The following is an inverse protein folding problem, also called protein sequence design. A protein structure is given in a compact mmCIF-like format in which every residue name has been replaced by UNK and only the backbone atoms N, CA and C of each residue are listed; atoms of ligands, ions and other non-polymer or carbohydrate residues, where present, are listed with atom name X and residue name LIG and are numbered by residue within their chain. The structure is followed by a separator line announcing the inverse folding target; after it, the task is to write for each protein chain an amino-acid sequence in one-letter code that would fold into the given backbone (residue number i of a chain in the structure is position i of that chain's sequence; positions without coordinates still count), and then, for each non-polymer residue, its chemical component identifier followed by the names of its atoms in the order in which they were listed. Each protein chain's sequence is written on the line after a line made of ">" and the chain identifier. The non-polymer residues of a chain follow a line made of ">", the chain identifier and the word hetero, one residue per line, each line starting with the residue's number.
data_IF_321256591006
#
_entry.id   IF_321256591006
#
_cell.length_a   1.000
_cell.length_b   1.000
_cell.length_c   1.000
_cell.angle_alpha   90.00
_cell.angle_beta   90.00
_cell.angle_gamma   90.00
#
_symmetry.space_group_name_H-M   'P 1'
#
loop_
_entity.id
_entity.type
_entity.pdbx_description
1 polymer ?
#
# COMPACT_ATOMS: atom_id res chain seq x y z
N UNK A 1 -52.65 13.12 -37.38
CA UNK A 1 -51.62 13.70 -36.75
C UNK A 1 -51.12 12.94 -35.47
N UNK A 2 -51.81 12.55 -34.73
CA UNK A 2 -51.36 11.12 -32.93
C UNK A 2 -51.20 9.93 -33.68
N UNK A 3 -51.17 9.59 -34.98
CA UNK A 3 -50.50 8.47 -34.93
C UNK A 3 -49.11 8.12 -35.74
N UNK A 4 -49.11 9.30 -36.49
CA UNK A 4 -47.97 9.38 -37.13
C UNK A 4 -46.77 10.61 -36.12
N UNK A 5 -47.08 10.95 -35.01
CA UNK A 5 -46.10 11.21 -34.22
C UNK A 5 -46.07 9.99 -33.18
N UNK A 6 -46.90 8.95 -32.51
CA UNK A 6 -46.36 7.99 -31.92
C UNK A 6 -45.73 6.86 -33.12
N UNK A 7 -45.85 6.80 -34.16
CA UNK A 7 -44.88 6.23 -35.22
C UNK A 7 -43.38 6.85 -34.89
N UNK A 8 -43.26 7.58 -34.93
CA UNK A 8 -42.15 8.59 -34.92
C UNK A 8 -41.42 8.46 -33.39
N UNK A 9 -42.00 8.58 -32.19
CA UNK A 9 -41.65 8.18 -31.54
C UNK A 9 -41.02 6.88 -30.98
N UNK A 10 -41.99 6.10 -31.86
CA UNK A 10 -41.65 4.04 -31.54
C UNK A 10 -40.25 4.13 -32.36
N UNK A 11 -40.06 4.88 -33.97
CA UNK A 11 -38.57 4.49 -34.68
C UNK A 11 -37.76 5.34 -33.53
N UNK A 12 -37.45 6.70 -32.82
CA UNK A 12 -36.77 7.30 -32.07
C UNK A 12 -36.46 6.23 -30.87
N UNK A 13 -37.43 5.32 -30.39
CA UNK A 13 -36.74 4.20 -29.47
C UNK A 13 -36.72 3.25 -30.00
N UNK A 14 -36.38 2.68 -31.02
CA UNK A 14 -35.83 1.79 -31.44
C UNK A 14 -34.69 1.61 -31.94
N UNK A 15 -34.34 3.23 -32.37
CA UNK A 15 -33.33 3.73 -32.75
C UNK A 15 -32.23 3.71 -31.82
N UNK A 16 -32.36 3.82 -30.34
CA UNK A 16 -32.06 4.11 -29.56
C UNK A 16 -31.63 2.65 -28.38
N UNK A 17 -32.43 2.18 -28.64
CA UNK A 17 -31.95 0.41 -28.17
C UNK A 17 -30.97 -0.06 -28.96
N UNK A 18 -31.15 0.10 -30.30
CA UNK A 18 -30.18 -0.96 -31.14
C UNK A 18 -28.61 -0.10 -31.57
N UNK A 19 -28.67 1.34 -30.96
CA UNK A 19 -27.21 1.94 -30.47
C UNK A 19 -26.38 1.43 -29.37
N UNK A 20 -27.45 1.53 -28.43
CA UNK A 20 -27.04 0.14 -26.51
C UNK A 20 -26.70 -0.64 -26.83
N UNK A 21 -27.20 -1.48 -28.14
CA UNK A 21 -26.87 -2.76 -27.99
C UNK A 21 -25.59 -3.68 -28.61
N UNK A 22 -25.21 -2.44 -29.76
CA UNK A 22 -23.61 -2.29 -30.53
C UNK A 22 -22.64 -2.09 -29.58
N UNK A 23 -23.17 -0.69 -28.45
CA UNK A 23 -22.38 -0.30 -27.63
C UNK A 23 -21.44 -1.52 -26.64
N UNK A 24 -22.93 -2.19 -25.81
CA UNK A 24 -22.07 -2.62 -25.26
C UNK A 24 -21.44 -4.25 -25.64
N UNK A 25 -21.68 -4.68 -27.08
CA UNK A 25 -21.11 -5.66 -27.65
C UNK A 25 -19.60 -5.16 -27.86
N UNK A 26 -19.47 -4.12 -28.32
CA UNK A 26 -17.87 -3.89 -28.19
C UNK A 26 -17.22 -3.63 -27.03
N UNK A 27 -17.54 -3.48 -25.56
CA UNK A 27 -17.37 -3.26 -25.30
C UNK A 27 -16.64 -4.73 -24.01
N UNK A 28 -17.68 -5.66 -24.53
CA UNK A 28 -17.26 -6.79 -24.10
C UNK A 28 -16.51 -7.72 -25.15
N UNK A 29 -16.35 -7.34 -26.28
CA UNK A 29 -15.48 -7.58 -27.04
C UNK A 29 -14.15 -7.12 -26.55
N UNK A 30 -13.40 -5.73 -26.29
CA UNK A 30 -12.70 -5.25 -25.44
C UNK A 30 -12.11 -6.12 -24.21
N UNK A 31 -13.15 -6.35 -23.33
CA UNK A 31 -13.11 -6.96 -21.96
C UNK A 31 -12.57 -8.11 -22.36
N UNK A 32 -12.97 -9.33 -23.37
CA UNK A 32 -12.21 -10.38 -23.61
C UNK A 32 -10.96 -10.45 -24.21
N UNK A 33 -11.10 -9.36 -24.93
CA UNK A 33 -9.81 -9.28 -25.73
C UNK A 33 -8.40 -9.24 -24.77
N UNK A 34 -8.81 -8.10 -23.52
CA UNK A 34 -7.88 -7.52 -22.28
C UNK A 34 -7.78 -8.90 -21.31
N UNK A 35 -8.53 -9.80 -21.20
CA UNK A 35 -8.60 -11.04 -20.35
C UNK A 35 -7.56 -11.91 -20.97
N UNK A 36 -7.74 -12.40 -22.59
CA UNK A 36 -7.00 -13.09 -23.58
C UNK A 36 -5.52 -12.54 -23.11
N UNK A 37 -4.81 -11.26 -23.14
CA UNK A 37 -3.47 -10.75 -23.30
C UNK A 37 -3.17 -10.93 -21.85
N UNK A 38 -3.90 -10.93 -20.82
CA UNK A 38 -3.95 -10.63 -18.90
C UNK A 38 -3.56 -12.32 -19.14
N UNK A 39 -4.22 -13.34 -19.58
CA UNK A 39 -3.89 -15.12 -19.16
C UNK A 39 -2.79 -15.18 -20.03
N UNK A 40 -1.91 -14.25 -20.35
CA UNK A 40 -0.87 -14.65 -21.83
C UNK A 40 -0.05 -13.64 -21.38
N UNK A 41 -0.37 -13.27 -20.11
CA UNK A 41 1.30 -12.67 -18.97
C UNK A 41 1.38 -10.83 -19.89
N UNK A 42 0.70 -10.44 -21.31
CA UNK A 42 0.74 -9.34 -21.53
C UNK A 42 0.00 -7.64 -21.18
N UNK A 43 0.47 -8.03 -19.89
CA UNK A 43 -0.35 -6.77 -18.98
C UNK A 43 -0.44 -5.53 -19.53
N UNK A 44 0.36 -4.67 -20.14
CA UNK A 44 0.71 -3.60 -21.00
C UNK A 44 -0.87 -3.34 -21.85
N UNK A 45 -1.01 -4.37 -22.65
CA UNK A 45 -1.79 -4.39 -23.51
C UNK A 45 -3.19 -5.14 -23.11
N UNK A 46 -3.20 -5.78 -22.34
CA UNK A 46 -4.54 -6.01 -21.23
C UNK A 46 -4.66 -5.13 -20.66
N UNK A 47 -4.15 -4.01 -19.93
CA UNK A 47 -4.61 -2.46 -19.08
C UNK A 47 -4.99 -1.91 -20.46
N UNK A 48 -4.34 -1.56 -21.46
CA UNK A 48 -4.86 -1.00 -22.34
C UNK A 48 -6.63 -0.86 -22.99
N UNK A 49 -6.72 -2.68 -23.44
CA UNK A 49 -7.84 -3.17 -23.49
C UNK A 49 -8.84 -2.46 -22.25
N UNK A 50 -8.57 -2.60 -21.70
CA UNK A 50 -9.37 -2.49 -19.61
C UNK A 50 -9.85 -0.82 -20.34
N UNK A 51 -9.08 -0.20 -20.22
CA UNK A 51 -9.02 1.53 -20.24
C UNK A 51 -10.07 1.31 -21.31
N UNK A 52 -9.36 1.80 -22.95
CA UNK A 52 -10.67 1.03 -23.50
C UNK A 52 -11.53 1.07 -23.43
N UNK A 53 -12.37 0.03 -22.96
CA UNK A 53 -13.22 -0.91 -22.29
C UNK A 53 -14.05 0.55 -21.45
N UNK A 54 -13.46 0.51 -20.68
CA UNK A 54 -13.96 1.95 -19.30
C UNK A 54 -14.31 2.86 -19.94
N UNK A 55 -13.41 3.58 -21.29
CA UNK A 55 -13.84 5.12 -21.61
C UNK A 55 -15.25 5.01 -22.59
N UNK A 56 -15.29 4.06 -22.87
CA UNK A 56 -16.83 3.40 -23.04
C UNK A 56 -18.32 3.20 -22.20
N UNK A 57 -17.65 2.54 -21.22
CA UNK A 57 -18.14 2.22 -20.17
C UNK A 57 -17.70 2.73 -18.96
N UNK A 58 -17.65 3.34 -18.00
CA UNK A 58 -16.71 3.81 -17.56
C UNK A 58 -17.17 3.39 -15.99
N UNK A 59 -18.18 2.75 -15.79
CA UNK A 59 -19.04 1.98 -14.54
C UNK A 59 -19.24 0.90 -14.77
N UNK A 60 -18.56 -0.32 -15.57
CA UNK A 60 -18.41 -1.80 -16.11
C UNK A 60 -17.46 -2.10 -15.20
N UNK A 61 -18.25 -2.63 -14.30
CA UNK A 61 -17.44 -3.33 -13.14
C UNK A 61 -16.37 -4.59 -12.99
N UNK A 62 -16.79 -5.38 -14.12
CA UNK A 62 -15.65 -6.19 -14.61
C UNK A 62 -14.39 -5.74 -15.66
N UNK A 63 -14.64 -4.86 -15.94
CA UNK A 63 -13.41 -3.82 -16.83
C UNK A 63 -12.72 -3.37 -15.67
N UNK A 64 -13.28 -2.62 -14.89
CA UNK A 64 -12.51 -2.03 -13.77
C UNK A 64 -11.61 -3.04 -12.49
N UNK A 65 -12.25 -4.03 -12.32
CA UNK A 65 -11.77 -5.15 -11.61
C UNK A 65 -10.89 -6.03 -12.56
N UNK A 66 -11.22 -6.20 -13.61
CA UNK A 66 -9.83 -7.06 -14.61
C UNK A 66 -8.67 -6.16 -14.38
N UNK A 67 -9.08 -4.88 -14.74
CA UNK A 67 -7.91 -3.57 -14.50
C UNK A 67 -7.39 -3.74 -13.50
N UNK A 68 -7.68 -3.69 -12.40
CA UNK A 68 -7.00 -4.09 -10.87
C UNK A 68 -6.22 -5.25 -11.14
N UNK A 69 -6.64 -6.38 -11.36
CA UNK A 69 -6.00 -7.46 -11.26
C UNK A 69 -4.47 -7.36 -12.02
N UNK A 70 -4.85 -6.48 -13.40
CA UNK A 70 -3.38 -6.50 -14.72
C UNK A 70 -2.35 -5.61 -13.38
N UNK A 71 -3.00 -4.32 -12.53
CA UNK A 71 -1.70 -3.44 -12.69
C UNK A 71 -1.59 -4.13 -10.78
N UNK A 72 -2.34 -5.14 -10.24
CA UNK A 72 -1.73 -5.83 -9.31
C UNK A 72 -0.45 -6.95 -9.47
N UNK A 73 -0.75 -7.37 -10.95
CA UNK A 73 -0.05 -8.04 -11.06
C UNK A 73 1.75 -7.72 -11.36
N UNK A 74 1.35 -6.41 -11.99
CA UNK A 74 2.55 -5.53 -12.31
C UNK A 74 2.83 -4.61 -11.23
N UNK A 75 2.48 -4.82 -9.97
CA UNK A 75 2.59 -4.13 -8.69
C UNK A 75 2.54 -2.93 -8.70
N UNK A 76 1.70 -2.40 -9.71
CA UNK A 76 1.00 -0.66 -9.43
C UNK A 76 0.13 -0.46 -8.45
N UNK A 77 0.31 -1.25 -7.51
CA UNK A 77 -0.66 -1.21 -5.83
C UNK A 77 -1.36 -0.06 -5.84
N UNK A 78 -1.01 0.92 -6.24
CA UNK A 78 -1.97 2.20 -5.77
C UNK A 78 -3.09 2.22 -6.92
N UNK A 79 -2.57 2.18 -8.17
CA UNK A 79 -3.45 2.38 -9.17
C UNK A 79 -4.59 1.06 -8.88
N UNK A 80 -4.07 -0.33 -8.86
CA UNK A 80 -4.87 -1.34 -8.79
C UNK A 80 -5.75 -1.52 -7.58
N UNK A 81 -5.55 -0.52 -6.40
CA UNK A 81 -6.30 -0.04 -5.30
C UNK A 81 -7.41 0.68 -5.98
N UNK A 82 -7.27 2.08 -6.75
CA UNK A 82 -8.21 2.61 -7.20
C UNK A 82 -9.50 1.98 -8.37
N UNK A 83 -8.82 1.01 -9.25
CA UNK A 83 -9.70 0.14 -9.58
C UNK A 83 -10.80 -0.53 -9.03
N UNK A 84 -10.19 -1.56 -8.17
CA UNK A 84 -10.99 -2.13 -7.26
C UNK A 84 -11.75 -1.60 -6.58
N UNK A 85 -11.78 -0.11 -5.50
CA UNK A 85 -12.27 1.09 -5.24
C UNK A 85 -13.32 1.22 -6.27
N UNK A 86 -12.92 1.67 -7.63
CA UNK A 86 -13.94 1.82 -8.07
C UNK A 86 -15.11 0.57 -8.65
N UNK A 87 -14.77 -0.47 -8.73
CA UNK A 87 -15.45 -1.77 -8.80
C UNK A 87 -16.48 -1.89 -7.65
N UNK A 88 -15.72 -2.06 -6.40
CA UNK A 88 -16.33 -1.82 -5.28
C UNK A 88 -17.90 -0.61 -5.51
N UNK A 89 -17.60 0.36 -6.10
CA UNK A 89 -18.49 1.41 -5.52
C UNK A 89 -19.65 1.28 -6.82
N UNK A 90 -19.41 0.47 -8.14
CA UNK A 90 -19.93 0.03 -9.24
C UNK A 90 -20.56 -1.39 -8.95
N UNK A 91 -20.33 -1.74 -7.91
CA UNK A 91 -20.81 -3.38 -8.15
C UNK A 91 -22.99 -2.99 -7.94
N UNK A 92 -22.96 -4.44 -8.66
CA UNK A 92 -24.22 -4.63 -9.03
C UNK A 92 -24.75 -5.68 -8.18
N UNK A 93 -23.41 -6.62 -7.88
CA UNK A 93 -24.20 -7.90 -6.88
C UNK A 93 -23.41 -7.79 -5.36
N UNK A 94 -23.88 -8.54 -4.71
CA UNK A 94 -22.51 -8.96 -3.77
C UNK A 94 -21.41 -9.64 -4.17
N UNK A 95 -21.49 -10.44 -5.30
CA UNK A 95 -20.56 -11.38 -5.39
C UNK A 95 -19.34 -10.35 -6.36
N UNK A 96 -19.68 -9.09 -7.19
CA UNK A 96 -18.98 -8.34 -7.92
C UNK A 96 -18.20 -7.58 -6.19
N UNK A 97 -19.08 -6.92 -5.52
CA UNK A 97 -18.72 -6.44 -4.84
C UNK A 97 -17.66 -7.19 -3.90
N UNK A 98 -17.78 -8.32 -3.24
CA UNK A 98 -16.88 -9.08 -2.73
C UNK A 98 -15.25 -9.75 -3.08
N UNK A 99 -15.92 -9.39 -4.63
CA UNK A 99 -14.79 -10.23 -4.99
C UNK A 99 -13.42 -8.55 -5.27
N UNK A 100 -14.01 -7.68 -5.37
CA UNK A 100 -13.27 -6.30 -5.88
C UNK A 100 -12.35 -5.74 -4.20
N UNK A 101 -13.59 -5.89 -3.11
CA UNK A 101 -12.98 -5.94 -1.81
C UNK A 101 -11.64 -7.25 -1.43
N UNK A 102 -11.90 -8.00 -1.64
CA UNK A 102 -10.96 -9.34 -1.62
C UNK A 102 -9.73 -9.10 -2.17
N UNK A 103 -9.89 -8.16 -3.36
CA UNK A 103 -8.77 -8.09 -4.33
C UNK A 103 -7.73 -6.79 -3.45
N UNK A 104 -8.75 -5.71 -3.01
CA UNK A 104 -8.41 -4.58 -2.41
C UNK A 104 -7.74 -4.58 -1.27
N UNK A 105 -8.41 -5.69 -0.26
CA UNK A 105 -7.78 -6.43 1.12
C UNK A 105 -6.18 -7.13 0.35
N UNK A 106 -5.96 -7.77 -0.73
CA UNK A 106 -4.50 -8.24 -0.85
C UNK A 106 -4.21 -7.14 -1.58
N UNK A 107 -4.13 -6.10 -2.29
CA UNK A 107 -3.51 -4.80 -1.98
C UNK A 107 -2.93 -3.85 -0.87
N UNK A 108 -3.64 -4.30 0.46
CA UNK A 108 -3.37 -3.41 1.93
C UNK A 108 -2.06 -4.64 2.46
N UNK A 109 -2.56 -5.91 1.90
CA UNK A 109 -1.55 -7.29 2.62
C UNK A 109 -0.07 -6.97 1.84
N UNK A 110 -0.07 -6.38 0.78
CA UNK A 110 1.41 -6.22 -0.24
C UNK A 110 1.79 -5.29 0.04
N UNK A 111 1.19 -3.88 0.80
CA UNK A 111 1.72 -2.87 1.39
C UNK A 111 1.90 -3.04 2.84
N UNK A 112 2.02 -3.99 3.41
CA UNK A 112 2.04 -4.34 4.81
C UNK A 112 1.10 -3.83 5.93
N UNK A 113 0.00 -2.91 5.37
CA UNK A 113 -1.16 -2.05 5.79
C UNK A 113 -2.02 -2.79 6.23
N UNK A 114 -1.75 -3.97 8.06
CA UNK A 114 -2.46 -4.97 8.34
C UNK A 114 -3.99 -4.86 8.66
N UNK A 115 -4.18 -3.31 9.21
CA UNK A 115 -5.08 -2.59 9.74
C UNK A 115 -6.13 -2.65 8.85
N UNK A 116 -5.86 -2.06 7.54
CA UNK A 116 -6.72 -1.88 6.64
C UNK A 116 -7.11 -3.14 6.05
N UNK A 117 -6.06 -4.04 5.46
CA UNK A 117 -5.91 -5.40 5.11
C UNK A 117 -7.61 -6.17 6.10
N UNK A 118 -7.47 -6.41 7.47
CA UNK A 118 -8.31 -6.91 8.15
C UNK A 118 -9.82 -6.18 7.92
N UNK A 119 -9.90 -4.87 8.10
CA UNK A 119 -11.10 -4.54 7.62
C UNK A 119 -11.82 -4.55 6.62
N UNK A 120 -10.80 -4.48 5.50
CA UNK A 120 -11.35 -4.47 4.02
C UNK A 120 -11.74 -6.13 3.73
N UNK A 121 -11.12 -6.88 4.19
CA UNK A 121 -11.58 -8.60 4.37
C UNK A 121 -12.87 -9.14 5.14
N UNK A 122 -12.94 -8.03 6.21
CA UNK A 122 -14.52 -8.57 6.90
C UNK A 122 -15.18 -8.03 6.40
N UNK A 123 -15.15 -6.56 5.05
CA UNK A 123 -15.85 -6.11 4.61
C UNK A 123 -16.48 -7.58 3.45
N UNK A 124 -15.83 -7.84 2.77
CA UNK A 124 -15.84 -8.71 1.30
C UNK A 124 -16.66 -9.93 2.41
N UNK A 125 -16.54 -10.58 3.65
CA UNK A 125 -17.01 -11.58 3.98
C UNK A 125 -18.40 -11.19 4.35
N UNK A 126 -18.82 -9.96 4.80
CA UNK A 126 -20.30 -9.44 4.75
C UNK A 126 -20.92 -9.57 3.52
N UNK A 127 -20.64 -9.57 2.19
CA UNK A 127 -20.84 -9.87 1.02
C UNK A 127 -20.47 -11.27 0.41
N UNK A 128 -19.50 -11.95 0.78
CA UNK A 128 -19.74 -13.58 0.56
C UNK A 128 -19.00 -14.17 2.25
N UNK A 129 -20.14 -14.70 2.89
CA UNK A 129 -19.14 -15.70 4.47
C UNK A 129 -18.66 -17.05 3.97
N UNK A 130 -19.07 -17.50 3.07
CA UNK A 130 -18.41 -18.55 2.77
C UNK A 130 -17.26 -18.75 2.03
N UNK A 131 -16.88 -17.51 1.50
CA UNK A 131 -15.43 -18.14 0.84
C UNK A 131 -14.14 -17.74 1.65
N UNK A 132 -13.47 -19.30 1.52
CA UNK A 132 -12.66 -19.89 2.62
C UNK A 132 -11.38 -18.87 2.18
N UNK A 133 -11.04 -18.10 0.72
CA UNK A 133 -9.73 -17.57 0.87
C UNK A 133 -9.77 -16.20 1.77
N UNK A 134 -10.81 -15.71 1.50
CA UNK A 134 -11.06 -14.60 2.30
C UNK A 134 -11.09 -14.79 3.73
N UNK A 135 -11.72 -15.78 4.41
CA UNK A 135 -11.75 -16.18 5.62
C UNK A 135 -9.71 -16.62 6.10
N UNK A 136 -9.33 -17.04 5.51
CA UNK A 136 -7.72 -17.16 5.48
C UNK A 136 -7.07 -16.04 5.42
N UNK A 137 -7.02 -14.78 4.42
CA UNK A 137 -6.16 -14.16 4.33
C UNK A 137 -6.60 -12.97 5.29
N UNK A 138 -8.09 -13.08 5.88
CA UNK A 138 -8.46 -12.32 7.06
C UNK A 138 -7.50 -12.62 8.37
N UNK A 139 -7.63 -14.57 8.73
CA UNK A 139 -7.04 -14.59 10.00
C UNK A 139 -5.66 -14.25 9.97
N UNK A 140 -5.02 -14.57 8.80
CA UNK A 140 -3.77 -13.96 8.37
C UNK A 140 -2.91 -13.02 8.58
N UNK A 141 -4.26 -11.50 8.34
CA UNK A 141 -4.11 -10.30 7.97
C UNK A 141 -4.14 -9.91 9.84
N UNK A 142 -4.64 -10.61 10.49
CA UNK A 142 -4.94 -10.61 11.89
C UNK A 142 -3.88 -10.61 12.64
N UNK A 143 -3.13 -12.36 12.35
CA UNK A 143 -1.99 -12.36 12.69
C UNK A 143 -0.79 -11.36 13.05
N UNK A 144 -0.81 -11.09 11.51
CA UNK A 144 0.37 -9.91 10.67
C UNK A 144 0.30 -8.78 11.41
N UNK A 145 -1.17 -8.38 11.77
CA UNK A 145 -1.35 -6.98 12.73
C UNK A 145 -1.10 -6.67 14.57
N UNK A 146 -1.29 -8.13 15.04
CA UNK A 146 -0.89 -8.53 16.29
C UNK A 146 0.38 -8.24 16.33
N UNK A 147 1.23 -9.47 15.86
CA UNK A 147 2.86 -9.45 15.57
C UNK A 147 3.16 -8.20 15.54
N UNK A 148 2.85 -7.08 14.34
CA UNK A 148 3.31 -5.97 14.34
C UNK A 148 3.44 -4.82 15.84
N UNK A 149 2.24 -5.25 16.77
CA UNK A 149 1.95 -4.38 17.82
C UNK A 149 2.60 -4.73 18.90
N UNK A 150 2.81 -6.33 18.88
CA UNK A 150 3.85 -6.77 19.74
C UNK A 150 5.37 -6.55 19.81
N UNK A 151 5.85 -6.54 18.53
CA UNK A 151 7.20 -6.29 18.24
C UNK A 151 7.26 -4.14 18.61
N UNK A 152 6.19 -3.64 18.41
CA UNK A 152 6.68 -1.99 18.44
C UNK A 152 6.57 -1.94 20.35
N UNK A 153 5.83 -2.65 20.97
CA UNK A 153 5.84 -2.68 22.17
C UNK A 153 7.31 -3.27 22.68
N UNK A 154 7.75 -4.28 22.32
CA UNK A 154 8.95 -4.81 22.87
C UNK A 154 10.38 -3.80 22.45
N UNK A 155 10.15 -2.54 21.29
CA UNK A 155 10.81 -1.45 20.87
C UNK A 155 10.77 -0.73 22.06
N UNK A 156 9.55 -0.20 22.51
CA UNK A 156 9.48 0.92 23.35
C UNK A 156 10.02 0.57 25.09
N UNK A 157 9.76 -0.47 25.25
CA UNK A 157 10.24 -1.45 26.54
C UNK A 157 12.15 -1.27 26.24
N UNK A 158 12.41 -1.77 25.36
CA UNK A 158 13.86 -1.41 25.11
C UNK A 158 14.32 -0.12 25.65
N UNK A 159 14.20 0.84 24.77
CA UNK A 159 14.40 2.66 24.60
C UNK A 159 14.18 3.29 25.82
N UNK A 160 12.73 2.41 26.85
CA UNK A 160 12.62 3.11 28.06
C UNK A 160 13.70 2.92 28.82
N UNK A 161 14.51 1.23 29.05
CA UNK A 161 15.33 0.44 29.89
C UNK A 161 16.91 1.16 29.33
N UNK A 162 16.79 1.65 28.33
CA UNK A 162 18.61 2.53 27.55
C UNK A 162 18.37 3.79 27.85
N UNK A 163 17.35 4.54 28.01
CA UNK A 163 17.07 5.98 28.66
C UNK A 163 17.45 5.70 30.18
N UNK A 164 16.78 4.54 31.03
CA UNK A 164 17.13 4.49 32.43
C UNK A 164 18.49 4.45 32.84
N UNK A 165 19.07 3.51 32.07
CA UNK A 165 20.36 3.33 32.43
C UNK A 165 21.47 4.78 32.03
N UNK A 166 20.58 5.39 30.84
CA UNK A 166 21.53 6.66 30.67
C UNK A 166 21.53 7.86 31.75
N UNK A 167 20.09 7.90 32.47
CA UNK A 167 20.19 8.64 33.52
C UNK A 167 20.84 8.14 34.81
N UNK A 168 20.96 6.90 34.93
CA UNK A 168 21.87 6.84 35.72
C UNK A 168 23.02 6.80 36.48
N UNK A 169 23.38 6.38 35.13
CA UNK A 169 25.26 6.60 34.74
C UNK A 169 25.59 8.08 34.79
N UNK A 170 24.53 8.61 34.19
CA UNK A 170 24.68 10.84 33.83
C UNK A 170 24.56 11.10 36.20
N UNK A 171 24.12 10.42 37.01
CA UNK A 171 23.55 10.65 38.31
C UNK A 171 24.91 10.34 39.33
N UNK A 172 25.47 8.66 38.66
CA UNK A 172 27.11 8.96 39.56
C UNK A 172 28.12 9.42 39.11
N UNK A 173 27.81 9.75 38.16
CA UNK A 173 29.20 10.70 37.35
C UNK A 173 28.86 12.41 38.21
N UNK A 174 27.67 12.47 38.42
CA UNK A 174 27.76 14.08 39.80
C UNK A 174 28.45 13.97 40.65
N UNK A 175 28.04 12.84 41.55
CA UNK A 175 28.33 12.82 42.93
C UNK A 175 30.43 12.95 43.27
N UNK A 176 30.75 12.86 42.50
CA UNK A 176 32.40 12.06 42.45
C UNK A 176 33.26 13.89 42.63
N UNK A 177 32.59 14.90 41.53
CA UNK A 177 33.16 16.12 41.79
C UNK A 177 33.43 17.14 42.81
N UNK A 178 32.96 16.65 44.47
CA UNK A 178 33.18 17.35 44.94
C UNK A 178 34.46 16.79 46.33
N UNK A 179 35.09 16.86 45.89
CA UNK A 179 36.80 16.37 46.89
C UNK A 179 37.52 17.53 46.07
N UNK A 180 38.37 18.15 46.11
CA UNK A 180 39.32 18.89 45.97
C UNK A 180 39.54 19.51 47.82
N UNK A 181 40.80 19.62 48.06
CA UNK A 181 41.36 20.30 49.28
C UNK A 181 41.68 21.50 49.01
N UNK A 182 41.41 22.45 49.58
CA UNK A 182 41.93 23.95 50.13
C UNK A 182 43.84 23.96 50.20
N UNK A 183 44.05 24.65 49.19
CA UNK A 183 45.17 25.18 50.11
C UNK A 183 45.40 26.92 49.26
N UNK A 184 46.07 27.36 49.89
CA UNK A 184 45.96 29.16 50.37
C UNK A 184 47.52 29.96 49.24
N UNK A 185 46.82 30.70 48.53
CA UNK A 185 48.25 31.53 48.17
C UNK A 185 48.15 32.63 47.03
N UNK A 186 48.13 33.47 47.71
CA UNK A 186 47.50 34.88 46.83
C UNK A 186 48.65 35.26 45.77
N UNK A 187 48.16 36.12 45.22
CA UNK A 187 48.52 37.51 45.06
C UNK A 187 48.62 37.90 42.92
N UNK A 188 48.42 39.09 42.18
CA UNK A 188 48.26 39.99 41.43
C UNK A 188 48.11 39.51 40.17
N UNK A 189 47.07 40.23 40.00
CA UNK A 189 46.91 41.47 39.10
C UNK A 189 47.25 41.37 37.68
N UNK A 190 46.49 42.06 36.88
CA UNK A 190 46.39 43.00 35.44
C UNK A 190 46.32 42.39 33.83
N UNK A 191 45.23 43.39 33.59
CA UNK A 191 44.98 43.92 32.35
C UNK A 191 44.93 43.06 30.83
N UNK A 192 43.84 43.26 30.80
CA UNK A 192 43.18 44.56 29.21
C UNK A 192 43.05 43.52 27.40
N UNK A 193 42.62 43.82 27.58
CA UNK A 193 41.84 44.31 26.22
C UNK A 193 42.00 42.87 25.10
N UNK A 194 40.17 43.12 24.77
CA UNK A 194 39.70 43.39 23.66
C UNK A 194 40.33 42.81 21.86
N UNK A 195 39.19 42.21 21.34
CA UNK A 195 38.94 42.53 20.23
C UNK A 195 38.32 40.97 19.63
N UNK A 196 37.57 41.53 19.29
CA UNK A 196 36.38 41.64 17.43
C UNK A 196 36.59 40.74 16.65
N UNK A 197 35.69 40.24 16.31
CA UNK A 197 35.27 39.73 14.85
C UNK A 197 36.00 38.72 13.84
N UNK A 198 34.81 38.38 13.34
CA UNK A 198 34.36 38.05 11.66
C UNK A 198 34.90 37.12 11.21
N UNK A 199 34.17 36.42 11.05
CA UNK A 199 33.63 35.87 9.76
C UNK A 199 34.76 35.08 8.28
N UNK A 200 34.59 34.20 8.10
CA UNK A 200 33.44 33.68 6.59
C UNK A 200 34.45 31.88 6.15
N UNK A 201 33.76 31.37 5.99
CA UNK A 201 33.76 31.28 4.45
C UNK A 201 33.97 29.95 3.82
N UNK A 202 33.72 28.73 3.59
CA UNK A 202 34.20 28.15 2.08
C UNK A 202 34.98 27.48 1.87
N UNK A 203 34.70 25.88 1.47
CA UNK A 203 35.02 25.36 0.45
C UNK A 203 35.69 23.47 0.77
N UNK A 204 34.85 22.73 0.34
CA UNK A 204 35.61 21.84 -0.26
C UNK A 204 36.62 21.17 -0.30
N UNK A 205 36.47 19.89 0.08
CA UNK A 205 36.61 18.57 -1.22
C UNK A 205 36.98 17.51 -0.87
N UNK A 206 36.36 16.69 -1.43
CA UNK A 206 36.47 15.05 -1.71
C UNK A 206 37.89 14.38 -0.89
N UNK A 207 37.76 13.36 -0.27
CA UNK A 207 38.42 11.92 -0.46
C UNK A 207 37.80 10.83 -0.12
N UNK A 208 37.26 10.10 -0.78
CA UNK A 208 37.17 8.54 -1.09
C UNK A 208 38.50 7.99 0.04
N UNK A 209 37.71 6.70 0.51
CA UNK A 209 38.01 5.78 1.33
C UNK A 209 36.76 4.50 1.32
N UNK A 210 37.95 3.34 0.69
CA UNK A 210 37.10 2.50 0.23
C UNK A 210 37.19 1.56 1.53
N UNK A 211 35.91 1.00 2.16
CA UNK A 211 35.62 -0.14 2.68
C UNK A 211 34.54 -0.79 2.90
N UNK A 212 35.07 -2.07 2.26
CA UNK A 212 34.07 -3.41 1.52
C UNK A 212 33.02 -4.04 2.42
N UNK A 213 31.54 -3.79 2.02
CA UNK A 213 30.86 -4.30 2.90
C UNK A 213 30.74 -5.55 2.57
N UNK A 214 30.79 -6.47 3.62
CA UNK A 214 30.65 -8.12 3.52
C UNK A 214 28.75 -8.60 3.15
N UNK A 215 28.75 -9.16 1.73
CA UNK A 215 27.90 -9.14 1.16
C UNK A 215 26.74 -10.38 2.30
N UNK A 216 25.41 -9.83 2.91
CA UNK A 216 24.45 -10.44 3.41
C UNK A 216 23.38 -10.21 2.25
N UNK A 217 22.98 -11.71 1.88
CA UNK A 217 22.02 -12.06 0.71
C UNK A 217 21.50 -12.48 1.46
N UNK A 218 20.60 -11.72 1.65
CA UNK A 218 18.61 -11.94 1.80
C UNK A 218 18.57 -11.69 0.78
N UNK A 219 18.34 -13.32 0.43
CA UNK A 219 17.07 -13.69 -1.14
C UNK A 219 15.51 -13.06 -0.26
N UNK A 220 15.12 -12.14 -1.33
CA UNK A 220 13.54 -12.56 -0.76
C UNK A 220 13.10 -13.45 -1.47
N UNK A 221 12.44 -14.15 -0.66
CA UNK A 221 11.26 -15.50 -0.75
C UNK A 221 10.04 -14.64 -1.80
N UNK A 222 10.14 -14.72 -2.83
CA UNK A 222 9.10 -14.22 -4.09
C UNK A 222 8.20 -15.02 -3.79
N UNK A 223 7.19 -14.58 -2.93
CA UNK A 223 5.72 -14.53 -2.78
C UNK A 223 5.34 -15.09 -3.83
N UNK A 224 5.49 -16.44 -4.45
CA UNK A 224 4.32 -17.10 -5.01
C UNK A 224 3.01 -17.40 -4.33
N UNK A 225 2.02 -17.28 -5.33
CA UNK A 225 0.32 -17.34 -4.73
C UNK A 225 0.47 -18.88 -4.34
N UNK A 226 0.80 -19.36 -3.05
CA UNK A 226 0.67 -20.96 -2.50
C UNK A 226 -0.65 -21.10 -3.22
N UNK A 227 -1.16 -21.75 -4.27
CA UNK A 227 -2.35 -22.04 -4.72
C UNK A 227 -2.41 -23.92 -3.61
N UNK A 228 -2.84 -23.61 -1.91
CA UNK A 228 -2.88 -24.50 -0.81
C UNK A 228 -4.14 -25.49 -1.53
N UNK A 229 -3.61 -26.49 -1.98
CA UNK A 229 -4.45 -27.66 -2.37
C UNK A 229 -5.95 -27.76 -1.43
N UNK A 230 -7.16 -28.30 -1.25
CA UNK A 230 -8.43 -28.43 -0.38
C UNK A 230 -7.93 -29.67 0.41
N UNK A 231 -7.15 -30.26 0.36
CA UNK A 231 -6.67 -31.75 0.88
C UNK A 231 -5.45 -31.25 2.36
N UNK A 232 -5.40 -30.09 2.97
CA UNK A 232 -4.36 -29.81 3.90
C UNK A 232 -4.80 -28.91 4.66
N UNK A 233 -6.22 -28.77 4.78
CA UNK A 233 -7.49 -28.59 6.02
C UNK A 233 -7.87 -29.61 6.28
N UNK A 234 -7.36 -30.17 7.63
CA UNK A 234 -7.72 -30.97 8.41
C UNK A 234 -7.70 -30.47 9.84
#
# INVERSE_FOLDING_TARGET
>A
MRQLIFTLCCLFFMLDVYSQTKETKVEDNLIFEGNELHNSEVYVQAEKKYREALARAPKNTIAQHNLGNTLFDESYFGEAFNAYKSATMNAKTKAEKHSALHNMGNVFMNQKDYAKAVETYKEALRNNPNDDQTRYNYALAKELLENEHQNQDQNKDQDNKDNQNQDQQNSDNKDNENQSPKDEGEDQKDQDKSGDKEQNKDQSEEKSDKNQDPQNQLQDPKAQPTKLSPQQIK
#
